data_IF_519092637389
#
_entry.id   IF_519092637389
#
_cell.length_a   1.000
_cell.length_b   1.000
_cell.length_c   1.000
_cell.angle_alpha   90.00
_cell.angle_beta   90.00
_cell.angle_gamma   90.00
#
_symmetry.space_group_name_H-M   'P 1'
#
loop_
_entity.id
_entity.type
_entity.pdbx_description
1 polymer ?
#
# COMPACT_ATOMS: atom_id res chain seq x y z
N UNK A 1 -13.02 -7.55 -11.40
CA UNK A 1 -12.91 -8.66 -10.64
C UNK A 1 -14.99 -9.14 -11.26
N UNK A 2 -15.84 -8.30 -10.49
CA UNK A 2 -17.17 -9.06 -10.88
C UNK A 2 -17.00 -9.15 -11.97
N UNK A 3 -16.96 -8.08 -13.30
CA UNK A 3 -17.36 -9.04 -14.73
C UNK A 3 -16.86 -9.74 -15.22
N UNK A 4 -15.99 -9.84 -14.82
CA UNK A 4 -14.79 -11.03 -15.29
C UNK A 4 -15.37 -12.59 -14.37
N UNK A 5 -15.86 -12.45 -13.38
CA UNK A 5 -16.66 -13.34 -12.69
C UNK A 5 -18.31 -14.02 -13.49
N UNK A 6 -18.65 -12.39 -14.17
CA UNK A 6 -20.05 -12.88 -14.87
C UNK A 6 -20.10 -13.09 -16.01
N UNK A 7 -18.95 -13.33 -16.47
CA UNK A 7 -18.58 -13.14 -18.26
C UNK A 7 -17.71 -14.54 -17.92
N UNK A 8 -17.78 -15.14 -16.70
CA UNK A 8 -17.13 -16.54 -16.81
C UNK A 8 -15.70 -16.89 -17.12
N UNK A 9 -14.73 -16.00 -17.17
CA UNK A 9 -13.43 -15.97 -17.10
C UNK A 9 -12.72 -16.06 -16.13
N UNK A 10 -13.37 -15.76 -14.99
CA UNK A 10 -12.34 -16.15 -13.59
C UNK A 10 -13.71 -16.32 -12.35
N UNK A 11 -13.20 -17.04 -11.27
CA UNK A 11 -13.96 -17.54 -10.49
C UNK A 11 -13.87 -16.41 -9.15
N UNK A 12 -14.72 -16.76 -8.80
CA UNK A 12 -14.85 -15.85 -6.81
C UNK A 12 -13.41 -16.23 -6.29
N UNK A 13 -13.03 -17.22 -5.79
CA UNK A 13 -12.10 -17.55 -5.09
C UNK A 13 -10.43 -17.44 -6.10
N UNK A 14 -10.43 -16.64 -7.18
CA UNK A 14 -9.32 -16.53 -7.61
C UNK A 14 -8.96 -14.87 -7.35
N UNK A 15 -10.16 -14.23 -6.43
CA UNK A 15 -9.79 -13.14 -6.00
C UNK A 15 -9.48 -13.23 -4.51
N UNK A 16 -8.87 -11.96 -4.01
CA UNK A 16 -8.74 -11.62 -2.64
C UNK A 16 -10.45 -11.42 -2.06
N UNK A 17 -10.83 -11.80 -0.88
CA UNK A 17 -12.26 -11.24 -0.20
C UNK A 17 -11.94 -9.65 -0.14
N UNK A 18 -13.03 -8.95 -1.07
CA UNK A 18 -12.67 -7.44 -0.89
C UNK A 18 -13.40 -7.35 0.15
N UNK A 19 -14.05 -8.07 1.16
CA UNK A 19 -14.43 -7.20 2.30
C UNK A 19 -13.83 -7.19 3.22
N UNK A 20 -12.61 -8.08 3.31
CA UNK A 20 -11.75 -7.99 4.37
C UNK A 20 -10.19 -7.41 4.19
N UNK A 21 -10.02 -7.36 2.46
CA UNK A 21 -8.45 -6.89 2.06
C UNK A 21 -8.82 -5.33 2.24
N UNK A 22 -7.62 -5.23 2.48
CA UNK A 22 -7.17 -3.59 2.59
C UNK A 22 -6.16 -3.32 1.31
N UNK A 23 -5.83 -4.30 0.91
CA UNK A 23 -4.80 -3.74 -0.74
C UNK A 23 -3.42 -3.27 -0.30
N UNK A 24 -3.15 -3.24 1.33
CA UNK A 24 -1.72 -2.87 1.51
C UNK A 24 -1.01 -4.25 2.08
N UNK A 25 0.54 -4.16 2.21
CA UNK A 25 1.13 -4.67 3.12
C UNK A 25 1.11 -4.65 4.48
N UNK A 26 1.81 -5.37 4.95
CA UNK A 26 1.82 -4.79 6.89
C UNK A 26 2.69 -3.72 6.86
N UNK A 27 3.18 -3.43 7.73
CA UNK A 27 4.23 -2.10 8.47
C UNK A 27 5.59 -3.00 7.93
N UNK A 28 6.24 -2.47 7.20
CA UNK A 28 7.47 -3.32 6.68
C UNK A 28 8.75 -2.59 7.12
N UNK A 29 10.12 -2.86 7.76
CA UNK A 29 11.32 -2.60 8.26
C UNK A 29 12.37 -2.82 7.76
N UNK A 30 12.66 -3.82 6.31
CA UNK A 30 13.52 -4.32 5.99
C UNK A 30 13.87 -2.91 4.86
N UNK A 31 13.88 -2.33 4.79
CA UNK A 31 14.45 -1.38 4.26
C UNK A 31 15.64 -1.12 4.65
N UNK A 32 16.71 -0.44 3.73
CA UNK A 32 18.48 -0.26 4.14
C UNK A 32 18.22 1.04 5.44
N UNK A 33 17.19 1.85 5.73
CA UNK A 33 17.38 2.81 6.44
C UNK A 33 16.79 2.67 7.89
N UNK A 34 16.56 1.52 7.82
CA UNK A 34 16.19 1.35 9.11
C UNK A 34 14.65 1.16 9.44
N UNK A 35 13.92 2.14 8.62
CA UNK A 35 12.84 3.04 9.11
C UNK A 35 11.67 2.01 8.58
N UNK A 36 10.23 2.35 9.61
CA UNK A 36 9.27 1.25 9.43
C UNK A 36 8.45 2.25 8.37
N UNK A 37 7.94 1.25 6.90
CA UNK A 37 6.74 2.13 5.88
C UNK A 37 5.06 1.10 6.22
N UNK A 38 4.47 2.35 6.54
CA UNK A 38 3.16 2.04 7.12
C UNK A 38 2.82 2.41 5.28
N UNK A 39 2.07 1.36 4.37
CA UNK A 39 1.12 1.75 3.21
C UNK A 39 0.19 2.05 2.98
N UNK A 40 -0.20 2.56 4.52
CA UNK A 40 -2.03 2.83 4.55
C UNK A 40 -1.58 4.47 4.70
N UNK A 41 0.01 5.11 5.17
CA UNK A 41 0.01 6.55 5.06
C UNK A 41 1.58 6.95 4.86
N UNK A 42 1.71 7.19 3.46
CA UNK A 42 3.06 6.75 2.69
C UNK A 42 3.82 8.29 2.74
N UNK A 43 2.99 9.10 2.93
CA UNK A 43 3.57 10.36 3.33
C UNK A 43 3.84 10.64 4.88
N UNK A 44 3.41 9.78 5.89
CA UNK A 44 4.42 10.17 7.40
C UNK A 44 5.30 9.59 7.25
N UNK A 45 5.76 8.07 6.28
CA UNK A 45 7.01 8.04 5.76
C UNK A 45 8.10 8.85 5.62
N UNK A 46 7.55 9.86 4.67
CA UNK A 46 8.67 10.78 4.29
C UNK A 46 9.13 11.98 5.42
N UNK A 47 8.43 11.82 6.48
CA UNK A 47 8.77 12.94 7.31
C UNK A 47 9.57 11.91 8.30
N UNK A 48 9.37 11.12 8.24
CA UNK A 48 10.68 9.84 9.10
C UNK A 48 12.31 10.38 8.66
N UNK A 49 12.44 10.87 7.34
CA UNK A 49 13.53 11.25 6.97
C UNK A 49 14.65 12.72 7.53
N UNK A 50 15.69 12.28 7.64
CA UNK A 50 16.60 13.50 8.26
C UNK A 50 16.83 14.50 7.15
N UNK A 51 16.63 13.88 5.77
CA UNK A 51 17.03 15.11 4.82
C UNK A 51 15.63 14.67 3.86
N UNK A 52 15.28 15.89 2.58
CA UNK A 52 13.99 15.87 1.50
C UNK A 52 13.17 16.94 2.19
N UNK A 53 12.69 17.14 1.35
CA UNK A 53 11.17 18.16 1.00
C UNK A 53 10.53 17.61 2.30
N UNK A 54 9.42 18.53 2.91
CA UNK A 54 8.73 18.12 4.10
C UNK A 54 7.19 18.62 3.81
N UNK A 55 6.41 18.40 3.24
CA UNK A 55 5.16 18.85 3.61
C UNK A 55 5.01 19.80 2.41
N UNK A 56 5.11 21.09 2.51
CA UNK A 56 4.82 22.18 1.07
C UNK A 56 5.74 22.62 1.17
N UNK A 57 7.16 22.42 1.70
CA UNK A 57 8.22 22.62 1.02
C UNK A 57 8.00 22.12 -0.86
N UNK A 58 9.00 23.53 -1.18
CA UNK A 58 9.39 23.40 -2.71
C UNK A 58 10.29 23.35 -2.87
N UNK A 59 11.22 22.96 -4.40
CA UNK A 59 12.35 22.68 -4.56
C UNK A 59 13.13 24.53 -5.08
#
# INVERSE_FOLDING_TARGET
ALELIAEGHMTADEFPDFASETGYRAPQSEFIDGVTFDGTKPNDYLKLFSIGLKGDDQP
#
